data_IF_952199490909
#
_entry.id   IF_952199490909
#
_cell.length_a   1.000
_cell.length_b   1.000
_cell.length_c   1.000
_cell.angle_alpha   90.00
_cell.angle_beta   90.00
_cell.angle_gamma   90.00
#
_symmetry.space_group_name_H-M   'P 1'
#
loop_
_entity.id
_entity.type
_entity.pdbx_description
1 polymer ?
#
# COMPACT_ATOMS: atom_id res chain seq x y z
N UNK A 1 15.35 -3.84 -17.87
CA UNK A 1 15.52 -5.29 -17.56
C UNK A 1 15.74 -5.44 -16.38
N UNK A 2 15.19 -5.85 -15.76
CA UNK A 2 15.18 -6.24 -14.38
C UNK A 2 16.05 -7.15 -14.14
N UNK A 3 17.04 -7.14 -13.26
CA UNK A 3 17.75 -8.18 -13.11
C UNK A 3 18.00 -8.85 -11.15
N UNK A 4 17.02 -9.78 -11.52
CA UNK A 4 16.91 -10.01 -9.56
C UNK A 4 16.98 -11.19 -9.12
N UNK A 5 17.92 -11.44 -7.78
CA UNK A 5 18.20 -12.97 -7.36
C UNK A 5 17.11 -12.64 -6.09
N UNK A 6 16.29 -13.90 -5.73
CA UNK A 6 15.83 -13.98 -4.71
C UNK A 6 15.72 -15.30 -3.81
N UNK A 7 15.80 -15.57 -2.45
CA UNK A 7 15.75 -16.32 -1.85
C UNK A 7 14.05 -16.70 -0.52
N UNK A 8 13.70 -17.21 -1.13
CA UNK A 8 12.62 -17.51 0.42
C UNK A 8 12.39 -18.78 1.18
N UNK A 9 12.42 -17.97 2.55
CA UNK A 9 11.68 -19.01 3.47
C UNK A 9 10.48 -19.32 3.67
N UNK A 10 9.71 -20.42 3.95
CA UNK A 10 8.02 -20.53 4.34
C UNK A 10 8.20 -21.17 5.08
N UNK A 11 7.81 -20.77 6.53
CA UNK A 11 7.44 -21.83 7.64
C UNK A 11 5.80 -22.03 8.17
N UNK A 12 5.20 -22.42 8.83
CA UNK A 12 3.94 -22.26 9.28
C UNK A 12 4.07 -21.19 9.82
N UNK A 13 4.67 -20.42 10.79
CA UNK A 13 4.73 -19.34 11.37
C UNK A 13 5.73 -18.05 10.56
N UNK A 14 6.51 -18.14 9.89
CA UNK A 14 7.13 -17.29 9.58
C UNK A 14 7.52 -16.97 8.16
N UNK A 15 7.51 -16.36 6.85
CA UNK A 15 8.02 -16.22 5.71
C UNK A 15 9.28 -15.11 5.84
N UNK A 16 10.39 -15.84 5.40
CA UNK A 16 11.00 -14.65 4.93
C UNK A 16 11.74 -14.61 4.01
N UNK A 17 12.75 -13.45 3.40
CA UNK A 17 13.88 -13.70 2.42
C UNK A 17 14.06 -12.61 1.85
N UNK A 18 15.30 -12.97 1.07
CA UNK A 18 16.55 -12.26 0.72
C UNK A 18 16.21 -11.62 -0.61
N UNK A 19 16.13 -10.55 -0.77
CA UNK A 19 16.01 -10.33 -2.55
C UNK A 19 17.24 -9.10 -3.16
N UNK A 20 18.01 -8.90 -3.97
CA UNK A 20 18.89 -8.43 -4.71
C UNK A 20 18.35 -8.17 -6.16
N UNK A 21 18.20 -7.14 -6.65
CA UNK A 21 17.78 -6.45 -7.60
C UNK A 21 17.94 -4.90 -8.20
N UNK A 22 18.85 -5.33 -9.06
CA UNK A 22 18.88 -4.34 -10.13
C UNK A 22 18.06 -3.76 -11.53
N UNK A 23 17.60 -2.42 -11.65
CA UNK A 23 16.96 -1.94 -12.64
C UNK A 23 18.00 -1.44 -13.59
N UNK A 24 17.87 -2.06 -14.83
CA UNK A 24 18.24 -1.53 -15.79
C UNK A 24 17.39 -1.01 -17.02
N UNK A 25 17.71 0.62 -17.07
CA UNK A 25 17.12 1.34 -17.98
C UNK A 25 17.48 0.69 -19.66
N UNK A 26 16.60 0.58 -20.45
CA UNK A 26 16.90 0.06 -21.48
C UNK A 26 16.94 1.23 -22.87
N UNK A 27 15.46 1.89 -21.92
CA UNK A 27 15.50 3.36 -23.28
C UNK A 27 16.72 4.60 -23.62
N UNK A 28 17.02 4.49 -24.30
CA UNK A 28 18.02 5.45 -24.94
C UNK A 28 17.43 7.10 -24.77
N UNK A 29 16.06 7.40 -24.69
CA UNK A 29 15.84 8.94 -24.35
C UNK A 29 15.88 9.26 -22.65
N UNK A 30 15.69 8.03 -21.71
CA UNK A 30 15.82 8.31 -20.46
C UNK A 30 17.46 8.19 -20.37
N UNK A 31 17.88 9.64 -20.27
CA UNK A 31 19.47 10.04 -19.30
C UNK A 31 19.52 9.66 -18.09
N UNK A 32 20.95 9.38 -17.86
CA UNK A 32 21.68 9.38 -16.98
C UNK A 32 21.22 10.44 -15.55
N UNK A 33 20.68 11.20 -16.33
CA UNK A 33 19.84 12.80 -15.23
C UNK A 33 18.54 12.84 -14.81
N UNK A 34 18.01 11.71 -15.47
CA UNK A 34 16.96 11.24 -15.08
C UNK A 34 16.23 10.95 -13.87
N UNK A 35 15.96 12.00 -13.22
CA UNK A 35 15.57 11.96 -10.82
C UNK A 35 14.41 10.71 -11.47
N UNK A 36 13.98 9.93 -12.38
CA UNK A 36 12.92 9.14 -12.25
C UNK A 36 13.40 7.89 -12.45
N UNK A 37 15.26 7.62 -12.14
CA UNK A 37 15.27 6.69 -12.31
C UNK A 37 15.39 5.24 -11.42
N UNK A 38 14.63 4.60 -11.19
CA UNK A 38 14.19 3.79 -9.82
C UNK A 38 15.21 3.20 -9.07
N UNK A 39 15.66 3.13 -7.57
CA UNK A 39 16.84 2.65 -7.17
C UNK A 39 16.44 1.08 -7.27
N UNK A 40 18.16 0.67 -7.08
CA UNK A 40 18.49 -0.48 -7.06
C UNK A 40 17.87 -1.02 -5.67
N UNK A 41 17.65 -2.34 -5.34
CA UNK A 41 17.97 -2.63 -4.00
C UNK A 41 18.98 -3.36 -3.78
N UNK A 42 19.89 -3.46 -2.64
CA UNK A 42 21.11 -4.23 -2.59
C UNK A 42 21.71 -4.50 -1.24
N UNK A 43 21.56 -5.26 -0.33
CA UNK A 43 20.06 -6.18 -0.60
C UNK A 43 18.64 -5.30 0.05
N UNK A 44 17.73 -6.60 0.10
CA UNK A 44 16.81 -6.12 0.66
C UNK A 44 15.96 -7.59 1.23
N UNK A 45 16.17 -7.28 2.67
CA UNK A 45 15.69 -8.45 3.29
C UNK A 45 14.16 -8.42 3.87
N UNK A 46 13.54 -9.15 4.09
CA UNK A 46 12.01 -9.15 4.79
C UNK A 46 11.62 -10.70 5.75
N UNK A 47 10.83 -10.08 6.27
CA UNK A 47 9.95 -11.05 6.95
C UNK A 47 8.68 -10.69 7.44
N UNK A 48 7.92 -11.82 7.32
CA UNK A 48 6.26 -11.56 7.85
C UNK A 48 5.94 -12.72 8.67
N UNK A 49 5.49 -13.04 10.28
CA UNK A 49 4.95 -13.70 10.99
C UNK A 49 3.57 -13.05 11.58
N UNK A 50 2.60 -13.97 11.71
CA UNK A 50 1.67 -13.77 12.25
C UNK A 50 1.10 -15.08 13.02
N UNK A 51 -0.13 -14.97 14.46
CA UNK A 51 -0.11 -16.07 15.01
C UNK A 51 -1.60 -15.53 15.71
N UNK A 52 -2.51 -16.87 15.07
CA UNK A 52 -3.46 -17.02 16.11
C UNK A 52 -3.66 -17.30 17.68
N UNK A 53 -4.37 -16.20 18.30
CA UNK A 53 -4.01 -16.10 19.79
C UNK A 53 -5.18 -16.73 20.77
N UNK A 54 -6.19 -17.25 19.42
CA UNK A 54 -8.30 -17.94 19.98
C UNK A 54 -8.73 -16.67 19.98
N UNK A 55 -10.07 -16.46 20.23
CA UNK A 55 -11.39 -15.73 20.02
C UNK A 55 -11.19 -14.72 18.99
N UNK A 56 -10.98 -15.40 18.06
CA UNK A 56 -11.03 -14.25 16.98
C UNK A 56 -9.67 -13.34 16.68
N UNK A 57 -8.83 -13.45 17.87
CA UNK A 57 -7.36 -12.46 17.93
C UNK A 57 -6.46 -12.92 16.94
N UNK A 58 -5.38 -12.29 16.87
CA UNK A 58 -4.43 -12.26 15.87
C UNK A 58 -3.41 -11.29 15.77
N UNK A 59 -2.22 -11.63 16.07
CA UNK A 59 -1.39 -10.63 15.99
C UNK A 59 0.06 -11.26 14.98
N UNK A 60 0.53 -10.45 14.52
CA UNK A 60 1.94 -10.18 13.40
C UNK A 60 2.64 -9.08 13.60
N UNK A 61 3.46 -9.53 12.90
CA UNK A 61 5.09 -8.44 12.63
C UNK A 61 5.38 -8.44 11.35
N UNK A 62 5.23 -7.24 10.40
CA UNK A 62 5.88 -7.52 8.94
C UNK A 62 7.27 -6.78 9.32
N UNK A 63 8.38 -7.02 8.93
CA UNK A 63 9.96 -5.95 9.01
C UNK A 63 10.36 -6.28 7.19
N UNK A 64 11.68 -5.12 7.13
CA UNK A 64 12.10 -5.18 6.28
C UNK A 64 13.16 -3.86 6.21
N UNK A 65 14.70 -4.53 5.75
CA UNK A 65 15.52 -3.62 5.92
C UNK A 65 16.13 -3.51 4.17
N UNK A 66 15.76 -2.71 3.55
CA UNK A 66 16.31 -2.74 2.21
C UNK A 66 17.21 -1.39 2.26
N UNK A 67 18.63 -1.75 1.18
CA UNK A 67 19.49 -0.64 1.14
C UNK A 67 19.06 -0.37 -0.35
N UNK A 68 19.18 0.85 -0.85
CA UNK A 68 18.90 1.82 -1.75
C UNK A 68 19.53 2.39 -2.38
N UNK A 69 20.15 1.94 -3.50
CA UNK A 69 21.10 2.79 -4.84
C UNK A 69 21.22 2.94 -5.91
N UNK A 70 21.09 4.09 -6.17
CA UNK A 70 21.06 4.93 -7.56
C UNK A 70 21.97 5.71 -8.22
N UNK A 71 22.60 4.94 -9.31
CA UNK A 71 23.73 6.10 -9.66
C UNK A 71 22.93 6.81 -10.73
N UNK A 72 23.43 8.20 -10.63
CA UNK A 72 23.46 9.11 -12.00
C UNK A 72 24.53 9.59 -12.11
N UNK A 73 24.94 10.63 -12.89
CA UNK A 73 25.95 11.32 -13.66
C UNK A 73 25.89 12.99 -13.12
N UNK A 74 26.71 12.55 -12.20
CA UNK A 74 26.81 14.36 -11.18
C UNK A 74 27.04 15.47 -11.65
N UNK A 75 27.97 15.12 -12.95
CA UNK A 75 28.69 16.48 -13.99
C UNK A 75 27.02 16.81 -14.67
N UNK A 76 26.03 16.22 -15.01
CA UNK A 76 24.90 16.88 -16.07
C UNK A 76 23.76 17.39 -14.67
N UNK A 77 24.05 16.82 -13.38
CA UNK A 77 23.25 17.55 -12.46
C UNK A 77 23.73 19.46 -11.98
N UNK A 78 22.28 20.10 -11.87
CA UNK A 78 22.30 21.36 -11.45
C UNK A 78 22.23 21.53 -10.06
N UNK A 79 23.19 22.32 -9.80
CA UNK A 79 23.80 22.56 -8.11
C UNK A 79 22.26 22.39 -7.48
N UNK A 80 21.14 23.11 -7.67
CA UNK A 80 19.61 23.03 -7.14
C UNK A 80 19.30 21.75 -7.23
N UNK A 81 19.58 20.83 -8.01
CA UNK A 81 19.23 19.34 -8.06
C UNK A 81 20.17 18.70 -6.93
N UNK A 82 21.60 18.65 -6.86
CA UNK A 82 22.38 18.33 -5.68
C UNK A 82 21.78 18.80 -4.15
N UNK A 83 21.49 20.02 -3.86
CA UNK A 83 21.27 20.80 -3.08
C UNK A 83 19.90 20.32 -1.98
N UNK A 84 18.71 19.57 -3.18
CA UNK A 84 17.77 19.04 -2.90
C UNK A 84 17.94 17.25 -2.44
N UNK A 85 19.54 16.98 -3.11
CA UNK A 85 19.34 15.12 -2.55
C UNK A 85 18.95 14.52 -4.06
N UNK A 86 19.91 15.10 -5.16
CA UNK A 86 19.77 14.38 -6.63
C UNK A 86 20.04 12.98 -6.27
N UNK A 87 21.35 12.66 -5.27
CA UNK A 87 21.93 11.57 -5.34
C UNK A 87 22.10 10.68 -3.84
N UNK A 88 20.44 11.03 -3.37
CA UNK A 88 20.15 10.49 -2.48
C UNK A 88 19.89 9.08 -2.55
N UNK A 89 20.84 8.26 -1.35
CA UNK A 89 20.92 6.90 -1.13
C UNK A 89 20.96 6.28 0.29
N UNK A 90 20.79 5.18 0.40
CA UNK A 90 20.68 4.87 1.94
C UNK A 90 20.37 3.56 2.68
N UNK A 91 19.76 3.23 3.54
CA UNK A 91 18.71 2.01 3.93
C UNK A 91 17.94 2.63 4.50
N UNK A 92 16.89 1.92 4.57
CA UNK A 92 15.20 1.41 5.50
C UNK A 92 15.15 0.57 5.91
N UNK A 93 14.43 0.90 6.79
CA UNK A 93 13.73 -0.31 8.18
C UNK A 93 12.32 0.05 8.28
N UNK A 94 11.61 -0.65 7.79
CA UNK A 94 9.77 -0.60 7.94
C UNK A 94 9.83 -1.85 8.79
N UNK A 95 9.14 -1.44 10.11
CA UNK A 95 8.24 -2.39 11.15
C UNK A 95 6.93 -1.94 11.31
N UNK A 96 6.38 -3.19 10.94
CA UNK A 96 4.56 -2.93 11.42
C UNK A 96 4.11 -3.99 12.27
N UNK A 97 4.12 -4.44 13.22
CA UNK A 97 3.20 -4.57 14.37
C UNK A 97 2.23 -4.37 14.17
N UNK A 98 0.98 -5.65 14.18
CA UNK A 98 -0.47 -5.47 14.47
C UNK A 98 -0.72 -6.26 15.08
N UNK A 99 -2.19 -6.16 15.77
CA UNK A 99 -3.25 -6.54 16.24
C UNK A 99 -4.42 -6.63 15.34
N UNK A 100 -5.14 -8.04 15.12
CA UNK A 100 -6.53 -8.03 14.91
C UNK A 100 -7.62 -8.90 15.35
N UNK A 101 -8.80 -8.77 15.22
CA UNK A 101 -9.67 -9.56 15.55
C UNK A 101 -10.67 -9.61 14.09
N UNK A 102 -11.39 -10.47 14.66
CA UNK A 102 -12.64 -11.20 13.71
C UNK A 102 -13.41 -12.49 14.05
N UNK A 103 -14.58 -11.72 13.20
CA UNK A 103 -15.51 -13.00 13.71
C UNK A 103 -16.04 -13.26 12.49
N UNK A 104 -16.58 -14.72 11.98
CA UNK A 104 -17.13 -14.60 10.29
C UNK A 104 -17.99 -15.63 10.57
N UNK A 105 -19.55 -15.44 10.34
CA UNK A 105 -20.70 -16.17 10.26
C UNK A 105 -21.10 -16.90 8.63
N UNK A 106 -21.98 -17.13 8.45
CA UNK A 106 -22.55 -17.33 7.11
C UNK A 106 -22.72 -16.26 6.73
N UNK A 107 -23.62 -15.54 7.07
CA UNK A 107 -24.53 -14.68 7.15
C UNK A 107 -24.00 -13.04 7.17
N UNK A 108 -22.66 -12.87 8.05
CA UNK A 108 -22.00 -11.77 8.50
C UNK A 108 -20.59 -12.05 8.50
N UNK A 109 -19.85 -11.12 8.44
CA UNK A 109 -18.43 -10.77 9.43
C UNK A 109 -18.54 -9.65 10.11
N UNK A 110 -17.55 -9.77 10.96
CA UNK A 110 -16.85 -8.29 11.38
C UNK A 110 -15.56 -8.51 11.71
N UNK A 111 -14.66 -7.17 11.58
CA UNK A 111 -13.02 -7.51 11.96
C UNK A 111 -12.66 -5.93 12.07
N UNK A 112 -11.92 -5.94 12.88
CA UNK A 112 -11.09 -5.05 13.60
C UNK A 112 -9.69 -5.05 13.51
N UNK A 113 -8.76 -4.08 13.00
CA UNK A 113 -7.09 -4.32 13.01
C UNK A 113 -6.87 -3.07 13.67
N UNK A 114 -5.82 -2.78 14.00
CA UNK A 114 -4.52 -2.03 14.86
C UNK A 114 -3.01 -2.15 14.49
N UNK A 115 -2.74 -1.88 13.54
CA UNK A 115 -1.51 -1.56 13.37
C UNK A 115 -0.65 -0.30 13.83
N UNK A 116 0.76 -0.68 13.93
CA UNK A 116 1.89 0.33 14.16
C UNK A 116 3.29 0.42 12.88
N UNK A 117 2.42 1.48 11.96
CA UNK A 117 3.66 1.57 10.77
C UNK A 117 4.74 2.39 11.09
N UNK A 118 6.35 2.03 11.11
CA UNK A 118 7.24 2.91 11.56
C UNK A 118 8.09 2.89 10.36
N UNK A 119 9.23 3.83 10.21
CA UNK A 119 9.80 3.50 9.04
C UNK A 119 11.08 4.36 9.21
N UNK A 120 12.04 3.90 9.55
CA UNK A 120 13.36 4.72 9.90
C UNK A 120 14.85 4.79 8.21
N UNK A 121 15.03 5.68 8.85
CA UNK A 121 16.43 5.66 6.79
C UNK A 121 17.61 6.23 8.14
N UNK A 122 18.99 5.42 7.32
CA UNK A 122 19.67 5.86 7.56
C UNK A 122 20.30 6.47 5.83
N UNK A 123 20.49 7.71 5.55
CA UNK A 123 20.72 8.54 4.53
C UNK A 123 22.20 9.23 3.91
N UNK A 124 22.37 8.96 2.91
CA UNK A 124 23.87 9.41 2.39
C UNK A 124 23.32 10.16 1.12
N UNK A 125 24.07 11.41 1.02
CA UNK A 125 23.90 12.67 0.34
C UNK A 125 22.26 12.86 -0.19
N UNK A 126 21.77 13.28 0.90
CA UNK A 126 20.18 14.00 1.16
C UNK A 126 20.34 15.05 1.15
N UNK A 127 19.20 15.91 0.76
CA UNK A 127 19.31 17.30 0.88
C UNK A 127 19.67 17.97 1.89
N UNK A 128 20.22 19.35 1.38
CA UNK A 128 20.59 20.39 2.82
C UNK A 128 19.39 20.36 3.67
N UNK A 129 18.50 20.61 3.54
CA UNK A 129 17.34 20.63 4.67
C UNK A 129 16.79 19.39 5.66
N UNK A 130 17.06 17.83 5.05
CA UNK A 130 16.67 17.09 5.08
C UNK A 130 17.83 16.39 6.08
N UNK A 131 17.08 15.66 7.61
CA UNK A 131 17.88 15.29 8.92
C UNK A 131 18.95 13.38 7.93
N UNK A 132 19.62 13.08 8.58
CA UNK A 132 20.68 12.52 8.39
C UNK A 132 19.93 11.13 8.11
N UNK A 133 19.48 11.04 9.67
CA UNK A 133 18.72 9.65 10.16
C UNK A 133 16.90 9.61 10.09
N UNK A 134 16.36 10.25 9.37
CA UNK A 134 14.85 10.82 9.94
C UNK A 134 14.09 9.64 10.15
N UNK A 135 13.28 9.23 11.12
CA UNK A 135 11.92 8.63 11.07
C UNK A 135 10.73 8.71 10.95
N UNK A 136 9.88 7.83 11.20
CA UNK A 136 8.45 8.70 11.29
C UNK A 136 7.12 7.30 11.88
N UNK A 137 6.59 7.34 12.33
CA UNK A 137 5.48 6.00 13.06
C UNK A 137 4.47 6.32 13.57
N UNK A 138 3.42 6.00 12.71
CA UNK A 138 1.82 6.06 12.36
C UNK A 138 1.06 5.11 12.84
N UNK A 139 0.07 5.12 13.59
CA UNK A 139 -0.84 4.02 13.85
C UNK A 139 -2.04 4.24 12.78
N UNK A 140 -2.20 3.13 12.54
CA UNK A 140 -3.31 2.50 11.31
C UNK A 140 -4.67 1.72 11.97
N UNK A 141 -5.78 1.97 11.95
CA UNK A 141 -6.73 1.11 12.50
C UNK A 141 -7.64 1.08 11.50
N UNK A 142 -8.37 -0.26 11.55
CA UNK A 142 -9.76 -0.44 10.44
C UNK A 142 -10.79 -1.24 11.12
N UNK A 143 -11.84 -0.75 10.57
CA UNK A 143 -13.12 -1.70 10.90
C UNK A 143 -13.81 -2.00 9.69
N UNK A 144 -13.66 -3.98 9.42
CA UNK A 144 -14.37 -4.15 7.99
C UNK A 144 -15.95 -4.30 8.58
N UNK A 145 -17.25 -5.00 7.58
CA UNK A 145 -18.31 -5.40 8.25
C UNK A 145 -19.06 -5.34 7.12
N UNK A 146 -19.94 -6.48 6.91
CA UNK A 146 -20.32 -7.47 5.86
C UNK A 146 -21.68 -7.98 6.25
N UNK A 147 -22.66 -8.20 5.34
CA UNK A 147 -23.66 -8.49 5.53
C UNK A 147 -23.87 -9.46 4.02
N UNK A 148 -24.20 -10.88 3.82
CA UNK A 148 -24.65 -11.93 3.00
C UNK A 148 -25.53 -12.03 2.94
N UNK A 149 -26.41 -11.34 2.03
CA UNK A 149 -28.15 -12.27 1.93
C UNK A 149 -27.69 -13.30 0.93
N UNK A 150 -28.52 -14.13 0.52
CA UNK A 150 -28.83 -14.98 -0.14
C UNK A 150 -30.35 -15.35 -0.83
N UNK A 151 -30.56 -16.30 -2.00
CA UNK A 151 -32.13 -16.47 -2.54
C UNK A 151 -31.48 -17.36 -3.34
N UNK A 152 -32.48 -18.29 -2.94
CA UNK A 152 -32.74 -19.49 -4.61
C UNK A 152 -33.36 -18.77 -5.60
N UNK A 153 -32.83 -19.13 -7.17
CA UNK A 153 -33.00 -18.74 -8.34
C UNK A 153 -33.24 -20.23 -8.73
N UNK A 154 -33.95 -19.88 -10.16
CA UNK A 154 -34.54 -21.17 -10.82
C UNK A 154 -32.85 -21.83 -11.46
N UNK A 155 -33.40 -23.17 -11.54
CA UNK A 155 -32.62 -24.20 -12.08
C UNK A 155 -30.97 -24.45 -11.00
N UNK A 156 -31.38 -24.24 -9.77
CA UNK A 156 -30.55 -24.30 -8.61
C UNK A 156 -29.42 -23.21 -8.74
N UNK A 157 -29.44 -22.43 -9.31
CA UNK A 157 -28.65 -21.12 -9.20
C UNK A 157 -29.04 -20.23 -7.88
N UNK A 158 -28.14 -19.79 -7.38
CA UNK A 158 -27.91 -18.62 -6.01
C UNK A 158 -27.52 -17.55 -6.57
N UNK A 159 -28.31 -16.59 -6.07
CA UNK A 159 -27.92 -14.76 -6.13
C UNK A 159 -27.42 -14.69 -4.30
N UNK A 160 -26.61 -13.88 -4.75
CA UNK A 160 -26.08 -13.31 -3.40
C UNK A 160 -26.53 -11.59 -3.46
N UNK A 161 -26.57 -11.11 -2.35
CA UNK A 161 -26.54 -10.11 -2.22
C UNK A 161 -25.54 -9.16 -1.07
N UNK A 162 -24.16 -8.41 -1.05
CA UNK A 162 -22.99 -8.41 -0.64
C UNK A 162 -22.98 -6.67 0.17
N UNK A 163 -23.67 -6.09 1.00
CA UNK A 163 -23.50 -4.76 1.45
C UNK A 163 -22.12 -5.11 2.58
N UNK A 164 -21.16 -3.78 2.25
CA UNK A 164 -20.02 -3.99 3.02
C UNK A 164 -19.64 -2.25 3.15
N UNK A 165 -18.88 -2.66 4.83
CA UNK A 165 -18.70 -0.75 5.25
C UNK A 165 -17.18 -1.39 5.92
N UNK A 166 -16.30 -0.45 4.98
CA UNK A 166 -14.73 -0.47 5.75
C UNK A 166 -14.32 0.88 6.25
N UNK A 167 -14.30 1.72 7.42
CA UNK A 167 -13.64 2.13 7.92
C UNK A 167 -12.18 2.45 8.32
N UNK A 168 -11.49 3.41 7.65
CA UNK A 168 -9.70 3.53 8.28
C UNK A 168 -9.65 4.77 8.24
N UNK A 169 -8.76 4.77 9.47
CA UNK A 169 -8.15 6.02 10.56
C UNK A 169 -6.63 5.49 10.27
N UNK A 170 -6.17 6.69 9.91
CA UNK A 170 -4.21 7.09 9.98
C UNK A 170 -4.34 8.54 10.19
N UNK A 171 -3.64 8.95 11.37
CA UNK A 171 -3.45 10.48 11.35
C UNK A 171 -2.14 10.97 10.31
N UNK A 172 -2.10 11.98 9.70
CA UNK A 172 -1.24 13.19 9.20
C UNK A 172 -0.23 13.10 9.99
N UNK A 173 0.94 13.07 9.18
CA UNK A 173 2.33 13.34 9.76
C UNK A 173 2.82 14.17 8.53
N UNK A 174 3.50 14.61 8.66
CA UNK A 174 4.32 15.57 7.27
C UNK A 174 5.81 14.54 6.92
N UNK A 175 5.44 14.23 5.91
CA UNK A 175 6.43 13.25 4.92
C UNK A 175 7.56 13.67 3.90
N UNK A 176 7.22 15.31 3.70
CA UNK A 176 7.89 15.92 2.50
C UNK A 176 9.22 16.02 2.47
N UNK A 177 9.68 15.99 3.84
CA UNK A 177 11.42 15.77 3.85
C UNK A 177 11.70 14.08 3.81
N UNK A 178 11.10 13.38 3.75
CA UNK A 178 11.40 12.07 3.77
C UNK A 178 11.81 11.66 1.92
N UNK A 179 12.90 10.44 1.65
CA UNK A 179 13.15 10.13 0.70
C UNK A 179 12.00 9.81 0.13
N UNK A 180 12.13 9.21 -1.48
CA UNK A 180 11.19 8.14 -2.37
C UNK A 180 12.14 7.32 -3.08
N UNK A 181 12.35 5.81 -2.78
CA UNK A 181 13.18 5.26 -3.18
C UNK A 181 11.88 4.52 -3.76
N UNK A 182 10.77 3.55 -3.24
CA UNK A 182 10.24 2.91 -4.09
C UNK A 182 8.89 3.16 -4.07
N UNK A 183 8.56 4.03 -3.42
CA UNK A 183 6.46 4.25 -3.18
C UNK A 183 6.06 5.08 -4.50
N UNK A 184 5.23 4.39 -5.06
CA UNK A 184 4.13 4.98 -6.13
C UNK A 184 2.51 5.51 -5.27
N UNK A 185 2.08 5.89 -5.90
CA UNK A 185 0.46 6.45 -5.97
C UNK A 185 -0.14 4.30 -6.98
N UNK A 186 -1.34 3.88 -6.17
CA UNK A 186 -1.70 2.77 -6.61
C UNK A 186 -2.84 3.60 -7.37
N UNK A 187 -3.34 2.89 -8.52
CA UNK A 187 -4.49 3.07 -9.42
C UNK A 187 -5.93 3.31 -8.78
N UNK A 188 -6.67 4.21 -8.66
CA UNK A 188 -8.29 3.63 -8.01
C UNK A 188 -8.88 2.49 -8.65
N UNK A 189 -9.26 1.69 -8.03
CA UNK A 189 -10.07 0.58 -8.17
C UNK A 189 -10.87 0.12 -7.52
N UNK A 190 -11.81 -0.92 -7.66
CA UNK A 190 -12.88 -1.32 -6.75
C UNK A 190 -11.95 -2.47 -5.49
N UNK A 191 -10.87 -2.72 -5.67
CA UNK A 191 -10.56 -2.92 -4.47
C UNK A 191 -9.50 -2.27 -3.72
N UNK A 192 -9.23 -0.57 -4.12
CA UNK A 192 -8.69 0.04 -3.57
C UNK A 192 -9.87 0.72 -2.14
N UNK A 193 -10.49 0.53 -2.70
CA UNK A 193 -12.15 0.59 -1.56
C UNK A 193 -11.50 0.16 0.01
N UNK A 194 -10.74 -1.27 0.14
CA UNK A 194 -10.72 -1.54 1.65
C UNK A 194 -9.33 -2.11 1.39
N UNK A 195 -8.58 -0.80 0.92
CA UNK A 195 -6.94 -1.02 1.38
C UNK A 195 -6.85 0.09 2.45
N UNK A 196 -5.50 -0.41 3.27
CA UNK A 196 -5.12 0.56 4.23
C UNK A 196 -4.55 1.44 3.77
N UNK A 197 -3.78 0.91 2.21
CA UNK A 197 -2.66 2.44 2.25
C UNK A 197 -3.04 2.66 0.75
N UNK A 198 -3.19 4.02 0.38
CA UNK A 198 -2.94 4.60 -1.36
C UNK A 198 -1.75 4.38 -2.15
N UNK A 199 -0.44 3.59 -1.15
CA UNK A 199 1.03 4.00 -2.09
C UNK A 199 1.28 2.41 -1.89
N UNK A 200 1.97 2.52 -3.15
CA UNK A 200 3.28 0.84 -2.94
C UNK A 200 4.40 1.70 -2.36
N UNK A 201 5.22 0.45 -1.96
CA UNK A 201 6.60 0.36 -1.04
C UNK A 201 6.17 1.09 0.03
N UNK A 202 7.22 1.48 0.94
CA UNK A 202 7.41 1.95 2.03
C UNK A 202 7.46 3.16 2.23
N UNK A 203 8.03 4.40 1.97
CA UNK A 203 8.28 5.35 1.77
C UNK A 203 7.00 6.36 2.46
N UNK A 204 6.25 6.02 2.31
CA UNK A 204 4.70 7.14 2.61
C UNK A 204 3.83 6.33 3.18
N UNK A 205 3.23 6.85 4.38
CA UNK A 205 1.82 6.20 4.95
C UNK A 205 1.22 7.10 5.16
N UNK A 206 -0.29 6.76 4.30
CA UNK A 206 -1.12 7.12 4.03
C UNK A 206 -1.74 7.68 5.38
N UNK A 207 -2.34 9.10 5.01
CA UNK A 207 -2.75 9.83 6.22
C UNK A 207 -4.51 9.28 5.88
N UNK A 208 -5.63 8.98 6.83
CA UNK A 208 -7.08 8.66 6.20
C UNK A 208 -7.82 8.70 7.66
N UNK A 209 -9.08 9.56 7.08
CA UNK A 209 -10.28 9.28 7.71
C UNK A 209 -10.97 8.92 6.64
N UNK A 210 -11.46 7.89 6.54
CA UNK A 210 -12.74 7.61 5.64
C UNK A 210 -13.37 6.58 5.96
N UNK A 211 -15.05 6.13 5.42
CA UNK A 211 -15.65 5.08 5.60
C UNK A 211 -15.79 4.93 3.56
N UNK A 212 -15.57 3.55 3.49
CA UNK A 212 -16.15 2.86 2.15
C UNK A 212 -17.13 1.78 2.38
N UNK A 213 -17.82 2.25 1.12
CA UNK A 213 -19.54 1.57 1.36
C UNK A 213 -18.96 0.93 -0.16
N UNK A 214 -19.65 -0.46 -0.35
CA UNK A 214 -19.70 -1.27 -1.48
C UNK A 214 -20.88 -2.41 -1.18
N UNK A 215 -21.28 -2.33 -2.36
CA UNK A 215 -22.33 -3.84 -2.91
C UNK A 215 -21.97 -4.21 -3.20
N UNK A 216 -22.15 -5.78 -3.09
CA UNK A 216 -21.52 -7.06 -4.54
C UNK A 216 -22.74 -7.47 -4.43
N UNK A 217 -23.01 -8.34 -5.73
CA UNK A 217 -24.06 -8.98 -6.21
C UNK A 217 -23.30 -10.85 -6.70
N UNK A 218 -23.60 -11.80 -6.43
CA UNK A 218 -22.93 -12.41 -7.24
C UNK A 218 -23.95 -13.51 -7.85
N UNK A 219 -23.65 -14.43 -9.03
CA UNK A 219 -24.68 -15.76 -9.71
C UNK A 219 -24.10 -16.68 -9.01
N UNK A 220 -23.87 -17.69 -8.36
CA UNK A 220 -23.31 -18.72 -8.24
C UNK A 220 -24.58 -20.07 -8.97
N UNK A 221 -24.04 -21.19 -9.64
CA UNK A 221 -23.90 -22.26 -9.84
C UNK A 221 -24.67 -23.32 -8.92
N UNK A 222 -25.29 -24.40 -9.24
CA UNK A 222 -25.49 -25.47 -8.17
C UNK A 222 -24.18 -25.93 -7.40
N UNK A 223 -23.03 -26.23 -8.07
CA UNK A 223 -22.13 -26.80 -7.53
C UNK A 223 -21.32 -25.39 -6.90
N UNK A 224 -21.94 -24.26 -6.39
CA UNK A 224 -21.23 -23.11 -5.93
C UNK A 224 -20.00 -22.24 -7.05
N UNK A 225 -20.07 -22.48 -7.90
CA UNK A 225 -19.20 -21.61 -8.50
C UNK A 225 -19.71 -20.46 -8.92
N UNK A 226 -18.99 -19.54 -8.82
CA UNK A 226 -19.24 -18.05 -9.40
C UNK A 226 -19.45 -17.86 -11.17
N UNK A 227 -20.16 -17.93 -11.51
CA UNK A 227 -20.69 -17.20 -12.88
C UNK A 227 -20.98 -15.66 -13.46
N UNK A 228 -21.59 -15.04 -12.60
CA UNK A 228 -21.66 -13.46 -12.98
C UNK A 228 -21.46 -12.93 -11.38
N UNK A 229 -20.40 -11.73 -11.44
CA UNK A 229 -20.12 -10.96 -10.33
C UNK A 229 -20.25 -9.22 -10.56
N UNK A 230 -21.96 -8.54 -10.30
CA UNK A 230 -21.72 -7.20 -9.99
C UNK A 230 -21.19 -6.39 -8.84
N UNK A 231 -20.35 -5.04 -8.78
CA UNK A 231 -19.92 -4.52 -7.43
C UNK A 231 -19.81 -3.52 -8.21
N UNK A 232 -20.23 -2.76 -6.99
CA UNK A 232 -20.09 -0.80 -6.97
C UNK A 232 -20.19 -0.47 -5.88
N UNK A 233 -19.02 0.80 -5.24
CA UNK A 233 -18.89 1.30 -4.16
C UNK A 233 -17.92 2.60 -4.32
N UNK A 234 -17.78 3.46 -3.31
CA UNK A 234 -17.64 4.63 -2.72
C UNK A 234 -17.14 4.71 -1.64
N UNK A 235 -15.59 5.76 -1.81
CA UNK A 235 -15.31 6.18 -0.13
C UNK A 235 -15.97 7.73 -0.07
N UNK A 236 -16.11 8.08 1.17
CA UNK A 236 -16.53 8.80 1.58
C UNK A 236 -15.45 9.63 2.30
N UNK A 237 -14.63 10.46 2.25
CA UNK A 237 -13.81 11.16 3.19
C UNK A 237 -13.67 12.13 4.01
N UNK A 238 -13.77 12.10 5.77
CA UNK A 238 -14.01 13.01 6.45
C UNK A 238 -12.49 14.69 6.51
N UNK A 239 -11.92 13.96 6.35
CA UNK A 239 -10.49 14.69 6.66
C UNK A 239 -10.28 14.83 4.75
N UNK A 240 -9.47 16.06 4.25
CA UNK A 240 -8.44 16.37 3.12
C UNK A 240 -7.26 15.42 3.38
N UNK A 241 -6.80 14.28 2.19
CA UNK A 241 -5.47 13.95 2.48
C UNK A 241 -4.58 14.75 1.99
N UNK A 242 -3.53 14.66 3.05
CA UNK A 242 -2.50 15.41 3.07
C UNK A 242 -1.26 15.17 2.28
N UNK A 243 -1.06 13.85 2.72
CA UNK A 243 0.55 13.00 2.28
C UNK A 243 0.61 12.98 1.03
N UNK A 244 1.20 12.89 0.44
CA UNK A 244 1.78 13.22 -1.50
C UNK A 244 2.90 12.44 -1.28
N UNK A 245 3.27 12.40 -2.94
CA UNK A 245 4.91 11.90 -3.31
C UNK A 245 5.72 13.35 -3.36
N UNK A 246 5.49 13.93 -2.69
CA UNK A 246 6.57 14.81 -2.56
C UNK A 246 7.85 14.92 -1.75
N UNK A 247 8.50 15.21 -2.65
CA UNK A 247 10.25 14.79 -1.71
C UNK A 247 10.91 16.54 -1.99
N UNK A 248 12.21 16.32 -1.12
CA UNK A 248 13.13 17.62 -1.54
C UNK A 248 13.48 17.76 -3.12
N UNK A 249 13.94 16.66 -3.62
CA UNK A 249 13.79 16.27 -5.12
C UNK A 249 12.29 17.00 -6.14
N UNK A 250 11.39 16.68 -5.07
CA UNK A 250 9.88 16.46 -6.54
C UNK A 250 8.81 17.17 -5.26
N UNK A 251 8.67 18.67 -5.48
CA UNK A 251 7.73 19.26 -4.99
C UNK A 251 6.60 18.80 -5.50
N UNK A 252 5.77 18.52 -4.01
CA UNK A 252 4.39 17.25 -4.71
C UNK A 252 3.32 18.35 -5.10
N UNK A 253 2.40 18.41 -6.21
CA UNK A 253 1.38 18.87 -7.12
C UNK A 253 0.03 18.22 -6.58
N UNK A 254 -0.77 18.85 -6.09
CA UNK A 254 -1.86 18.01 -5.51
C UNK A 254 -2.85 17.61 -7.02
N UNK A 255 -2.93 16.28 -6.66
CA UNK A 255 -3.89 15.45 -8.18
C UNK A 255 -4.99 15.46 -7.84
N UNK A 256 -5.56 15.73 -6.89
CA UNK A 256 -6.92 15.44 -6.04
C UNK A 256 -7.22 17.36 -5.35
N UNK A 257 -8.20 17.57 -5.52
CA UNK A 257 -8.82 19.06 -5.10
C UNK A 257 -8.93 18.69 -3.79
N UNK A 258 -8.48 19.04 -3.00
CA UNK A 258 -8.37 19.39 -1.16
C UNK A 258 -10.27 19.24 -0.99
N UNK A 259 -11.00 19.69 -1.80
CA UNK A 259 -12.45 19.62 -1.53
C UNK A 259 -13.00 18.61 -1.94
N UNK A 260 -12.83 17.34 -2.33
CA UNK A 260 -13.48 15.99 -3.11
C UNK A 260 -13.54 15.08 -1.72
N UNK A 261 -14.40 15.25 -1.47
CA UNK A 261 -15.04 14.37 0.35
C UNK A 261 -15.54 13.17 0.00
N UNK A 262 -15.58 13.32 -1.77
CA UNK A 262 -15.97 11.67 -2.04
C UNK A 262 -14.87 11.20 -3.44
N UNK A 263 -14.36 9.83 -3.31
CA UNK A 263 -13.94 9.36 -4.23
C UNK A 263 -14.92 9.35 -5.74
N UNK A 264 -14.45 9.07 -6.83
CA UNK A 264 -15.10 8.86 -8.04
C UNK A 264 -16.20 7.30 -7.51
N UNK A 265 -17.70 7.43 -8.09
CA UNK A 265 -17.71 5.83 -7.64
C UNK A 265 -17.16 5.05 -9.20
N UNK A 266 -17.30 3.35 -7.83
CA UNK A 266 -16.01 2.63 -8.95
C UNK A 266 -17.15 1.29 -8.57
N UNK A 267 -17.27 0.81 -10.51
CA UNK A 267 -17.78 -1.01 -10.33
C UNK A 267 -16.71 -1.85 -11.06
N UNK A 268 -17.20 -2.93 -10.55
CA UNK A 268 -16.54 -4.20 -11.38
C UNK A 268 -17.58 -5.02 -11.84
N UNK A 269 -17.36 -5.77 -12.87
CA UNK A 269 -18.30 -6.57 -13.38
C UNK A 269 -17.52 -7.99 -14.04
N UNK A 270 -17.62 -8.59 -13.74
CA UNK A 270 -17.29 -10.58 -14.28
C UNK A 270 -18.38 -11.49 -14.39
N UNK A 271 -17.70 -11.72 -15.57
CA UNK A 271 -18.32 -13.16 -16.21
C UNK A 271 -17.46 -14.36 -16.72
N UNK A 272 -17.78 -15.76 -15.81
CA UNK A 272 -17.57 -16.57 -16.09
C UNK A 272 -17.65 -17.51 -16.99
N UNK A 273 -16.83 -17.96 -18.11
CA UNK A 273 -17.15 -18.47 -18.93
C UNK A 273 -16.72 -20.24 -19.10
#
# INVERSE_FOLDING_TARGET
LNRQARLNFNSEYLRAGLNVQRIQIIDPFISSINLNRPYDRLPQFFFDTDTYLGAGFRIGLNGQITSFDRTLDESQLTAAQLDNGALVNGERLNLEPEISWSVEQPGWFLRAGAKYKHASYKLQNQATVSMDDPEIGIGVYNFDAGLIFDRAMSGGFTQTLEPRLYYLFSEYEDQSLLPLFDTSELNFSFNQLFREDRFSGGDRIADADQASFAITSRILDPRGKEQARISLGQIQYFVDRQVGLDSPIRPWRPRYSPLNQKSALVGEFVLAF
#
